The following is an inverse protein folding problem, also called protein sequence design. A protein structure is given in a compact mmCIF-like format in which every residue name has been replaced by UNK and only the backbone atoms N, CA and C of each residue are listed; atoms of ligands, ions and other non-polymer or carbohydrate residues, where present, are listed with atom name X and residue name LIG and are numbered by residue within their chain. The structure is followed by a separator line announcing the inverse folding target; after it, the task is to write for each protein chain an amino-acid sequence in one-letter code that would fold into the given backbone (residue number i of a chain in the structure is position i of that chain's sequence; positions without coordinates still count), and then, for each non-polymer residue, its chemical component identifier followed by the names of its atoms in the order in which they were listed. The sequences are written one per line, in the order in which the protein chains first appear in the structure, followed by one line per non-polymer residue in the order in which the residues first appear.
data_IF_082835668711
#
_entry.id   IF_082835668711
#
_cell.length_a   1.000
_cell.length_b   1.000
_cell.length_c   1.000
_cell.angle_alpha   90.00
_cell.angle_beta   90.00
_cell.angle_gamma   90.00
#
_symmetry.space_group_name_H-M   'P 1'
#
loop_
_entity.id
_entity.type
_entity.pdbx_description
1 polymer ?
#
# COMPACT_ATOMS: atom_id res chain seq x y z
N UNK A 1 7.92 -14.58 -17.13
CA UNK A 1 7.15 -14.94 -16.18
C UNK A 1 5.66 -14.28 -17.33
N UNK A 2 4.93 -15.27 -17.33
CA UNK A 2 3.81 -13.91 -17.74
C UNK A 2 3.51 -13.12 -16.78
N UNK A 3 2.85 -11.75 -17.55
CA UNK A 3 2.31 -10.46 -16.46
C UNK A 3 1.26 -10.78 -15.56
N UNK A 4 1.15 -11.88 -15.68
CA UNK A 4 -0.18 -12.26 -14.53
C UNK A 4 0.80 -12.91 -13.40
N UNK A 5 1.48 -13.54 -13.66
CA UNK A 5 2.09 -14.22 -12.05
C UNK A 5 2.92 -12.97 -11.55
N UNK A 6 3.36 -12.32 -12.00
CA UNK A 6 4.29 -10.91 -11.27
C UNK A 6 3.14 -10.23 -10.35
N UNK A 7 1.80 -9.78 -10.77
CA UNK A 7 1.34 -9.46 -10.16
C UNK A 7 0.26 -10.08 -8.59
N UNK A 8 0.65 -11.63 -9.52
CA UNK A 8 -0.40 -12.74 -7.97
C UNK A 8 0.91 -13.08 -7.19
N UNK A 9 2.36 -12.76 -7.36
CA UNK A 9 3.25 -12.85 -6.14
C UNK A 9 3.85 -11.72 -5.59
N UNK A 10 3.87 -10.26 -6.19
CA UNK A 10 4.21 -9.17 -5.41
C UNK A 10 3.36 -8.87 -3.82
N UNK A 11 2.17 -9.28 -3.45
CA UNK A 11 1.56 -9.87 -2.20
C UNK A 11 2.62 -10.72 -1.38
N UNK A 12 2.79 -11.67 -1.76
CA UNK A 12 3.75 -12.89 -1.18
C UNK A 12 4.68 -12.30 -0.67
N UNK A 13 5.39 -11.48 -1.83
CA UNK A 13 6.87 -10.84 -1.16
C UNK A 13 7.23 -10.25 -0.77
N UNK A 14 5.95 -9.24 -0.49
CA UNK A 14 5.94 -7.80 0.21
C UNK A 14 5.33 -8.54 1.75
N UNK A 15 4.81 -9.88 1.71
CA UNK A 15 4.79 -10.54 3.07
C UNK A 15 6.03 -11.15 3.58
N UNK A 16 6.79 -11.63 2.84
CA UNK A 16 8.16 -12.46 3.05
C UNK A 16 9.10 -11.21 3.30
N UNK A 17 9.24 -10.29 3.11
CA UNK A 17 9.61 -9.18 2.90
C UNK A 17 9.03 -8.46 4.66
N UNK A 18 8.35 -8.32 4.63
CA UNK A 18 7.72 -7.66 6.09
C UNK A 18 8.34 -8.76 7.10
N UNK A 19 7.97 -9.94 7.30
CA UNK A 19 8.63 -11.55 8.19
C UNK A 19 10.29 -10.68 8.42
N UNK A 20 10.82 -10.54 7.24
CA UNK A 20 12.27 -10.57 7.45
C UNK A 20 12.41 -9.36 7.80
N UNK A 21 11.86 -8.03 7.94
CA UNK A 21 12.02 -6.76 8.12
C UNK A 21 12.14 -6.79 9.82
N UNK A 22 11.66 -7.70 10.43
CA UNK A 22 11.26 -8.34 12.00
C UNK A 22 12.16 -8.88 12.74
N UNK A 23 13.11 -9.50 12.18
CA UNK A 23 14.69 -9.82 12.15
C UNK A 23 15.81 -8.93 11.88
N UNK A 24 15.69 -8.07 11.14
CA UNK A 24 16.45 -7.04 11.09
C UNK A 24 16.25 -5.78 10.80
N UNK A 25 15.77 -5.31 12.04
CA UNK A 25 15.06 -4.18 12.31
C UNK A 25 16.48 -3.09 12.36
N UNK A 26 16.22 -1.72 11.62
CA UNK A 26 16.90 -0.74 11.69
C UNK A 26 18.07 -0.79 10.57
N UNK A 27 17.94 -1.61 9.66
CA UNK A 27 19.13 -1.90 8.69
C UNK A 27 18.95 -1.13 7.77
N UNK A 28 19.53 0.01 7.18
CA UNK A 28 19.29 0.65 6.33
C UNK A 28 18.83 -0.21 4.72
N UNK A 29 19.26 -1.43 4.19
CA UNK A 29 18.95 -1.87 3.11
C UNK A 29 17.22 -2.57 3.20
N UNK A 30 16.89 -3.48 4.48
CA UNK A 30 15.94 -4.01 4.80
C UNK A 30 14.68 -2.86 4.40
N UNK A 31 14.74 -1.62 5.29
CA UNK A 31 13.95 -0.15 5.17
C UNK A 31 14.16 -0.08 3.31
N UNK A 32 15.21 0.09 3.20
CA UNK A 32 14.88 0.24 1.43
C UNK A 32 14.02 -0.74 0.80
N UNK A 33 14.57 -2.34 1.17
CA UNK A 33 13.69 -3.06 0.28
C UNK A 33 12.24 -3.24 0.80
N UNK A 34 11.72 -2.75 1.96
CA UNK A 34 10.56 -3.00 2.34
C UNK A 34 9.76 -1.34 1.90
N UNK A 35 9.98 -0.41 1.52
CA UNK A 35 9.64 0.93 0.72
C UNK A 35 9.40 0.43 -0.76
N UNK A 36 10.84 -0.33 -1.28
CA UNK A 36 10.61 -0.86 -2.85
C UNK A 36 9.63 -1.59 -3.02
N UNK A 37 9.14 -2.69 -1.69
CA UNK A 37 8.38 -3.48 -2.18
C UNK A 37 6.65 -3.27 -1.59
N UNK A 38 6.52 -2.11 -0.46
CA UNK A 38 5.38 -1.55 -0.57
C UNK A 38 4.90 -0.92 -1.95
N UNK A 39 5.41 -0.17 -2.24
CA UNK A 39 5.39 0.47 -3.63
C UNK A 39 4.72 -0.31 -4.79
N UNK A 40 5.46 -1.51 -5.17
CA UNK A 40 5.00 -2.74 -6.02
C UNK A 40 3.88 -3.20 -5.53
N UNK A 41 3.56 -3.50 -4.27
CA UNK A 41 2.93 -3.82 -3.81
C UNK A 41 1.43 -2.85 -3.89
N UNK A 42 1.65 -1.65 -3.56
CA UNK A 42 0.15 -1.07 -3.61
C UNK A 42 -0.16 -0.54 -5.33
N UNK A 43 0.98 -0.48 -6.42
CA UNK A 43 0.39 -0.25 -7.89
C UNK A 43 -0.14 -1.72 -8.16
N UNK A 44 0.18 -3.03 -7.71
CA UNK A 44 -0.52 -4.35 -7.73
C UNK A 44 -2.17 -4.43 -7.33
N UNK A 45 -2.03 -3.98 -6.02
CA UNK A 45 -3.38 -4.15 -5.81
C UNK A 45 -4.35 -2.83 -6.46
N UNK A 46 -3.71 -1.92 -6.75
CA UNK A 46 -4.83 -0.89 -7.48
C UNK A 46 -4.84 -1.52 -9.07
N UNK A 47 -4.27 -1.47 -9.55
CA UNK A 47 -4.19 -2.66 -10.93
C UNK A 47 -5.26 -4.10 -10.70
N UNK A 48 -5.43 -4.05 -9.75
CA UNK A 48 -6.24 -5.64 -9.38
C UNK A 48 -7.43 -5.08 -9.26
N UNK A 49 -7.98 -3.86 -8.45
CA UNK A 49 -9.16 -3.13 -8.27
C UNK A 49 -9.35 -2.37 -9.71
N UNK A 50 -8.65 -2.09 -10.60
CA UNK A 50 -9.04 -1.44 -12.02
C UNK A 50 -9.36 -2.67 -12.88
N UNK A 51 -9.01 -4.04 -12.56
CA UNK A 51 -9.15 -4.99 -13.54
C UNK A 51 -10.87 -5.31 -13.06
N UNK A 52 -10.69 -5.21 -11.50
CA UNK A 52 -12.45 -5.79 -11.34
C UNK A 52 -13.33 -4.47 -11.89
N UNK A 53 -12.88 -3.35 -11.79
CA UNK A 53 -13.65 -1.91 -11.85
C UNK A 53 -14.30 -2.02 -13.13
N UNK A 54 -12.99 -1.95 -14.06
CA UNK A 54 -13.69 -2.56 -15.40
C UNK A 54 -14.28 -3.46 -16.20
N UNK A 55 -14.79 -4.51 -15.21
CA UNK A 55 -15.09 -5.79 -15.52
C UNK A 55 -16.73 -5.36 -15.14
N UNK A 56 -17.06 -5.25 -13.77
CA UNK A 56 -18.02 -4.17 -13.37
C UNK A 56 -18.81 -3.51 -14.23
N UNK A 57 -18.11 -2.34 -14.58
CA UNK A 57 -18.69 -1.45 -15.35
C UNK A 57 -19.30 -0.33 -14.54
N UNK A 58 -19.65 0.90 -15.24
CA UNK A 58 -20.45 2.15 -14.72
C UNK A 58 -21.52 1.51 -14.08
N UNK A 59 -22.30 2.62 -12.54
CA UNK A 59 -21.66 3.54 -12.27
C UNK A 59 -20.35 2.55 -11.06
N UNK A 60 -20.74 1.35 -10.30
CA UNK A 60 -20.13 0.46 -9.46
C UNK A 60 -18.51 0.40 -9.32
N UNK A 61 -18.39 -0.42 -10.73
CA UNK A 61 -17.16 -0.03 -10.91
C UNK A 61 -15.79 1.32 -10.53
N UNK A 62 -16.44 3.01 -10.88
CA UNK A 62 -15.95 3.96 -10.22
C UNK A 62 -15.78 3.66 -8.84
N UNK A 63 -17.38 3.05 -8.29
CA UNK A 63 -17.14 3.40 -6.75
C UNK A 63 -16.32 1.79 -6.10
N UNK A 64 -15.83 1.08 -6.97
CA UNK A 64 -15.16 0.03 -6.39
C UNK A 64 -13.76 0.07 -6.37
N UNK A 65 -13.25 1.25 -7.67
CA UNK A 65 -11.97 1.68 -7.97
C UNK A 65 -11.25 2.45 -6.41
N UNK A 66 -12.80 3.54 -6.67
CA UNK A 66 -12.77 4.92 -5.09
C UNK A 66 -12.42 4.29 -3.97
N UNK A 67 -13.36 3.10 -4.08
CA UNK A 67 -13.42 2.04 -2.36
C UNK A 67 -11.69 2.00 -1.77
N UNK A 68 -11.28 1.02 -3.20
CA UNK A 68 -9.62 0.56 -3.00
C UNK A 68 -8.44 1.21 -2.66
N UNK A 69 -8.55 2.42 -3.61
CA UNK A 69 -7.70 3.51 -3.53
C UNK A 69 -7.87 3.55 -2.03
N UNK A 70 -9.31 4.67 -1.54
CA UNK A 70 -8.68 5.38 -0.02
C UNK A 70 -8.97 3.89 1.32
N UNK A 71 -9.17 2.81 0.79
CA UNK A 71 -8.63 1.44 1.87
C UNK A 71 -6.98 1.42 2.06
N UNK A 72 -6.61 1.86 0.73
CA UNK A 72 -4.82 1.44 0.92
C UNK A 72 -4.42 2.63 1.55
N UNK A 73 -4.70 4.48 1.14
CA UNK A 73 -4.71 5.33 1.68
C UNK A 73 -4.99 5.51 3.39
N UNK A 74 -5.58 4.99 3.80
CA UNK A 74 -6.35 4.77 5.39
C UNK A 74 -5.37 3.92 5.75
N UNK A 75 -5.01 3.08 5.25
CA UNK A 75 -4.04 2.23 5.94
C UNK A 75 -2.70 2.22 6.25
N UNK A 76 -2.28 3.28 4.80
CA UNK A 76 -0.51 4.20 4.92
C UNK A 76 -0.88 4.67 6.39
N UNK A 77 -1.82 5.85 6.51
CA UNK A 77 -2.06 6.97 7.35
C UNK A 77 -2.15 6.10 8.84
N UNK A 78 -3.07 4.65 8.97
CA UNK A 78 -2.79 4.31 10.19
C UNK A 78 -1.64 3.66 10.63
N UNK A 79 -1.05 3.16 9.37
CA UNK A 79 0.29 2.76 9.76
C UNK A 79 1.13 3.62 10.24
N UNK A 80 1.25 4.63 9.86
CA UNK A 80 2.34 6.05 10.43
C UNK A 80 1.97 6.29 11.40
N UNK A 81 0.52 6.37 11.52
CA UNK A 81 -0.61 6.91 13.11
C UNK A 81 0.14 5.59 14.62
N UNK A 82 0.27 4.59 13.98
CA UNK A 82 0.24 3.72 15.03
C UNK A 82 1.98 3.35 15.24
N UNK A 83 2.68 4.05 14.33
CA UNK A 83 4.22 4.27 14.61
C UNK A 83 4.28 5.82 15.29
N UNK A 84 5.61 5.44 16.00
CA UNK A 84 5.94 6.60 16.94
C UNK A 84 5.38 6.89 18.11
N UNK A 85 6.45 7.26 19.27
CA UNK A 85 6.23 7.93 20.55
C UNK A 85 5.53 8.82 20.48
N UNK A 86 4.76 9.58 21.56
CA UNK A 86 4.26 10.82 21.69
C UNK A 86 4.21 11.72 20.52
N UNK A 87 2.99 11.43 19.48
CA UNK A 87 2.87 12.35 18.44
C UNK A 87 3.91 12.52 17.61
N UNK A 88 5.24 12.02 17.36
CA UNK A 88 6.08 12.05 16.19
C UNK A 88 5.95 12.32 14.90
N UNK A 89 5.37 11.48 13.96
CA UNK A 89 4.37 11.40 12.79
C UNK A 89 3.24 12.15 12.76
N UNK A 90 2.48 13.03 13.73
CA UNK A 90 1.45 13.84 13.93
C UNK A 90 1.56 14.61 12.25
N UNK A 91 2.32 15.56 12.45
CA UNK A 91 1.99 16.71 10.83
C UNK A 91 2.67 15.32 10.06
N UNK A 92 3.31 14.95 9.83
CA UNK A 92 3.08 14.00 8.47
C UNK A 92 1.61 13.07 8.42
N UNK A 93 0.76 12.79 9.10
CA UNK A 93 -0.46 12.10 8.80
C UNK A 93 -1.25 13.12 8.41
N UNK A 94 -1.46 14.46 9.01
CA UNK A 94 -1.93 15.47 8.78
C UNK A 94 -1.94 15.52 7.33
N UNK A 95 -0.32 15.69 6.64
CA UNK A 95 0.09 15.98 5.16
C UNK A 95 -0.66 15.00 4.24
N UNK A 96 -0.49 13.82 5.43
CA UNK A 96 -0.82 12.89 4.03
C UNK A 96 -2.44 12.89 3.80
N UNK A 97 -3.22 13.14 5.05
CA UNK A 97 -4.59 13.52 4.64
C UNK A 97 -5.21 14.21 3.97
N UNK A 98 -4.41 15.82 4.10
CA UNK A 98 -4.74 16.44 3.09
C UNK A 98 -4.29 16.51 1.70
N UNK A 99 -3.30 15.84 1.38
CA UNK A 99 -2.83 15.25 0.04
C UNK A 99 -3.91 14.11 -0.83
N UNK A 100 -4.43 13.54 -0.03
CA UNK A 100 -5.47 12.41 -0.52
C UNK A 100 -6.76 13.37 -0.55
N UNK A 101 -7.07 14.32 -0.20
CA UNK A 101 -8.42 15.61 -0.19
C UNK A 101 -8.32 16.33 -1.21
N UNK A 102 -7.29 16.91 -1.49
CA UNK A 102 -7.22 17.90 -2.25
C UNK A 102 -5.94 17.47 -3.64
#
# INVERSE_FOLDING_TARGET
MSKAQFHALAPFVALGVFILAHFFHGQAWIVGLGGLTILVAVMTAVHHAEVVAHRVGEPYGALILALAVTAIEVALIISMMLQGEGGEHATLTRDAIFATIM
#
